data_IF_248035518420
#
_entry.id   IF_248035518420
#
_cell.length_a   1.000
_cell.length_b   1.000
_cell.length_c   1.000
_cell.angle_alpha   90.00
_cell.angle_beta   90.00
_cell.angle_gamma   90.00
#
_symmetry.space_group_name_H-M   'P 1'
#
loop_
_entity.id
_entity.type
_entity.pdbx_description
1 polymer ?
#
# COMPACT_ATOMS: atom_id res chain seq x y z
N UNK A 1 7.08 -16.31 -9.85
CA UNK A 1 7.56 -15.12 -9.25
C UNK A 1 7.28 -14.95 -8.12
N UNK A 2 7.70 -13.86 -7.61
CA UNK A 2 7.97 -13.83 -5.63
C UNK A 2 6.10 -13.30 -5.44
N UNK A 3 5.95 -13.46 -4.32
CA UNK A 3 5.04 -12.82 -3.73
C UNK A 3 5.66 -11.69 -3.08
N UNK A 4 4.40 -10.58 -2.94
CA UNK A 4 4.29 -9.33 -2.23
C UNK A 4 3.34 -9.65 -1.46
N UNK A 5 3.28 -8.71 -0.16
CA UNK A 5 2.08 -8.54 0.75
C UNK A 5 2.08 -7.45 0.92
N UNK A 6 0.86 -6.69 0.85
CA UNK A 6 0.64 -5.34 1.13
C UNK A 6 -0.36 -4.89 2.68
N UNK A 7 1.09 -5.00 3.60
CA UNK A 7 0.41 -4.87 4.55
C UNK A 7 0.27 -3.30 5.01
N UNK A 8 -1.50 -2.88 5.67
CA UNK A 8 -1.96 -1.57 5.50
C UNK A 8 -1.75 -1.25 6.94
N UNK A 9 -0.64 -0.35 7.23
CA UNK A 9 -0.21 -0.05 8.80
C UNK A 9 -0.88 1.40 9.19
N UNK A 10 -1.76 1.58 10.37
CA UNK A 10 -2.52 2.70 10.67
C UNK A 10 -1.88 2.89 11.85
N UNK A 11 -2.26 4.27 12.40
CA UNK A 11 -2.12 4.73 13.90
C UNK A 11 -2.40 3.64 14.75
N UNK A 12 -1.39 3.05 15.65
CA UNK A 12 -1.64 2.17 16.62
C UNK A 12 -2.29 0.66 16.19
N UNK A 13 -2.26 -0.01 14.57
CA UNK A 13 -2.79 -1.02 14.74
C UNK A 13 -1.56 -0.92 12.57
N UNK A 14 -2.02 -2.61 12.88
CA UNK A 14 -1.56 -3.02 10.89
C UNK A 14 -2.62 -4.07 10.83
N UNK A 15 -2.91 -3.89 9.64
CA UNK A 15 -4.14 -4.27 8.62
C UNK A 15 -3.00 -5.32 7.57
N UNK A 16 -2.87 -6.43 7.86
CA UNK A 16 -1.98 -7.42 7.64
C UNK A 16 -2.72 -8.18 6.16
N UNK A 17 -2.31 -8.05 5.16
CA UNK A 17 -2.45 -8.94 3.90
C UNK A 17 -2.68 -10.29 4.19
N UNK A 18 -3.43 -10.56 3.46
CA UNK A 18 -3.26 -12.24 4.02
C UNK A 18 -3.08 -13.05 2.99
N UNK A 19 -3.01 -13.16 1.86
CA UNK A 19 -2.83 -13.78 0.76
C UNK A 19 -1.07 -13.22 -0.07
N UNK A 20 -1.46 -12.28 -0.37
CA UNK A 20 -0.10 -11.18 -1.09
C UNK A 20 -0.97 -11.64 -2.63
N UNK A 21 0.29 -11.30 -3.69
CA UNK A 21 0.29 -11.47 -5.04
C UNK A 21 1.09 -11.30 -5.76
N UNK A 22 1.45 -12.26 -6.34
CA UNK A 22 2.41 -12.25 -7.48
C UNK A 22 3.05 -10.82 -7.82
N UNK A 23 4.07 -10.86 -8.59
CA UNK A 23 4.40 -9.89 -9.37
C UNK A 23 5.99 -10.14 -9.63
N UNK A 24 6.31 -9.49 -10.92
CA UNK A 24 7.50 -10.22 -11.36
C UNK A 24 8.77 -9.50 -10.48
N UNK A 25 8.19 -8.24 -10.08
CA UNK A 25 9.39 -7.44 -9.24
C UNK A 25 9.23 -6.28 -8.41
N UNK A 26 10.23 -6.02 -7.37
CA UNK A 26 9.69 -4.79 -6.39
C UNK A 26 9.05 -3.54 -7.20
N UNK A 27 9.36 -3.28 -8.48
CA UNK A 27 8.85 -2.24 -9.30
C UNK A 27 7.49 -2.71 -9.58
N UNK A 28 7.24 -3.66 -9.85
CA UNK A 28 5.52 -4.08 -10.55
C UNK A 28 4.98 -3.45 -9.23
N UNK A 29 5.23 -4.30 -7.99
CA UNK A 29 4.66 -4.26 -6.74
C UNK A 29 4.61 -2.95 -6.12
N UNK A 30 5.67 -2.20 -6.50
CA UNK A 30 5.70 -0.54 -5.45
C UNK A 30 4.57 0.09 -6.88
N UNK A 31 4.50 0.14 -8.36
CA UNK A 31 3.06 0.95 -8.81
C UNK A 31 2.01 0.44 -8.53
N UNK A 32 1.83 -1.09 -7.85
CA UNK A 32 0.48 -1.23 -8.04
C UNK A 32 0.17 -0.70 -6.68
N UNK A 33 1.03 -0.87 -5.65
CA UNK A 33 0.32 -0.13 -4.10
C UNK A 33 0.34 1.04 -4.11
N UNK A 34 0.62 1.87 -4.86
CA UNK A 34 0.08 3.46 -5.25
C UNK A 34 -1.09 3.64 -6.27
N UNK A 35 -1.09 2.60 -6.90
CA UNK A 35 -2.78 2.86 -7.09
C UNK A 35 -4.07 2.05 -6.51
N UNK A 36 -3.43 1.68 -5.87
CA UNK A 36 -4.43 0.90 -4.55
C UNK A 36 -4.35 1.49 -3.55
N UNK A 37 -3.00 3.10 -3.51
CA UNK A 37 -3.36 3.75 -2.61
C UNK A 37 -4.37 4.78 -2.69
N UNK A 38 -4.14 5.02 -4.31
CA UNK A 38 -5.07 6.03 -5.08
C UNK A 38 -6.30 5.79 -4.87
N UNK A 39 -6.39 4.51 -5.01
CA UNK A 39 -7.83 3.93 -5.28
C UNK A 39 -8.89 4.06 -3.84
N UNK A 40 -8.26 3.86 -3.41
CA UNK A 40 -8.80 3.91 -1.88
C UNK A 40 -9.01 5.90 -1.36
N UNK A 41 -8.02 6.60 -1.53
CA UNK A 41 -8.51 7.80 -1.65
C UNK A 41 -9.13 8.21 -2.01
N UNK A 42 -9.57 7.54 -3.30
CA UNK A 42 -10.42 8.16 -4.13
C UNK A 42 -11.90 7.48 -3.91
N UNK A 43 -11.94 6.79 -3.63
CA UNK A 43 -12.88 5.87 -2.78
C UNK A 43 -13.95 7.16 -1.79
N UNK A 44 -12.81 7.29 -0.75
CA UNK A 44 -13.06 8.29 0.60
C UNK A 44 -13.65 10.05 0.05
N UNK A 45 -13.01 10.35 -1.15
CA UNK A 45 -13.52 11.36 -1.51
C UNK A 45 -15.01 11.14 -1.98
N UNK A 46 -15.23 10.27 -2.53
CA UNK A 46 -16.57 10.28 -3.37
C UNK A 46 -17.41 10.05 -2.18
N UNK A 47 -17.27 9.22 -0.88
CA UNK A 47 -18.10 9.16 0.09
C UNK A 47 -18.07 9.83 1.38
N UNK A 48 -17.20 11.50 0.98
CA UNK A 48 -16.95 11.98 2.15
C UNK A 48 -16.61 12.04 3.16
N UNK A 49 -15.80 10.71 3.39
CA UNK A 49 -15.23 10.62 4.32
C UNK A 49 -13.83 11.04 4.55
N UNK A 50 -13.29 10.81 5.65
CA UNK A 50 -11.61 11.75 5.77
C UNK A 50 -10.28 10.50 5.32
N UNK A 51 -9.90 11.40 4.13
CA UNK A 51 -8.69 10.97 3.50
C UNK A 51 -7.34 10.38 4.73
N UNK A 52 -7.05 9.15 4.72
CA UNK A 52 -5.97 8.69 5.12
C UNK A 52 -4.84 9.56 5.10
N UNK A 53 -4.47 10.34 5.68
CA UNK A 53 -3.02 10.28 4.67
C UNK A 53 -1.91 9.73 5.48
N UNK A 54 -2.31 9.61 7.03
CA UNK A 54 -1.06 9.06 7.89
C UNK A 54 -0.68 7.51 7.80
N UNK A 55 -1.54 7.18 6.87
CA UNK A 55 -1.67 5.62 6.81
C UNK A 55 -0.72 5.13 6.16
N UNK A 56 -0.07 4.21 5.96
CA UNK A 56 1.41 3.75 5.08
C UNK A 56 0.84 1.91 4.69
N UNK A 57 1.14 2.08 3.61
CA UNK A 57 1.43 0.50 2.64
C UNK A 57 3.17 -0.14 2.63
N UNK A 58 2.94 -1.18 4.00
CA UNK A 58 4.52 -1.27 3.92
C UNK A 58 4.35 -2.95 2.45
N UNK A 59 5.49 -3.01 2.06
CA UNK A 59 5.27 -3.83 1.13
C UNK A 59 6.40 -5.00 1.51
N UNK A 60 5.91 -5.99 2.51
CA UNK A 60 6.49 -6.76 2.49
C UNK A 60 6.26 -8.22 1.80
N UNK A 61 7.75 -9.21 1.68
CA UNK A 61 8.34 -10.38 0.85
C UNK A 61 7.40 -11.83 1.83
N UNK A 62 7.34 -12.99 1.47
CA UNK A 62 6.66 -14.03 1.71
C UNK A 62 7.53 -14.39 3.63
N UNK A 63 8.26 -13.59 3.62
CA UNK A 63 9.06 -14.06 4.48
C UNK A 63 9.04 -12.86 6.08
N UNK A 64 8.13 -11.86 5.38
CA UNK A 64 7.73 -10.50 6.31
C UNK A 64 8.93 -9.31 6.61
N UNK A 65 9.48 -9.45 5.82
CA UNK A 65 11.00 -8.60 5.31
C UNK A 65 10.31 -7.18 5.02
N UNK A 66 10.07 -5.78 5.18
CA UNK A 66 9.50 -5.18 4.66
C UNK A 66 10.88 -4.25 3.52
N UNK A 67 10.26 -4.42 2.31
CA UNK A 67 11.00 -4.03 1.24
C UNK A 67 10.88 -2.80 0.81
N UNK A 68 9.74 -1.55 0.63
CA UNK A 68 9.33 -0.47 0.71
C UNK A 68 7.73 -0.24 1.28
N UNK A 69 8.24 1.08 1.63
CA UNK A 69 6.69 1.38 2.48
C UNK A 69 6.29 2.78 1.45
N UNK A 70 5.17 3.03 1.54
CA UNK A 70 4.66 4.02 1.01
C UNK A 70 3.84 4.50 1.70
N UNK A 71 3.23 5.85 2.00
CA UNK A 71 2.47 6.36 2.91
C UNK A 71 1.25 7.43 1.67
N UNK A 72 0.40 7.18 2.17
CA UNK A 72 -1.43 7.68 1.34
C UNK A 72 -0.58 9.13 0.75
N UNK A 73 -0.08 9.80 1.40
CA UNK A 73 0.51 11.25 1.16
C UNK A 73 1.10 11.74 0.03
N UNK A 74 2.33 10.51 -0.01
CA UNK A 74 2.80 10.35 -1.37
C UNK A 74 2.66 9.80 -2.39
N UNK A 75 1.53 8.72 -2.34
CA UNK A 75 0.89 8.46 -3.55
C UNK A 75 0.09 9.61 -4.01
N UNK A 76 -0.21 10.79 -3.52
CA UNK A 76 -1.17 11.93 -3.55
C UNK A 76 -0.15 12.70 -4.53
N UNK A 77 0.94 12.84 -4.07
CA UNK A 77 1.66 13.72 -4.47
C UNK A 77 2.94 13.19 -5.48
N UNK A 78 3.16 12.54 -5.63
CA UNK A 78 4.31 11.91 -6.41
C UNK A 78 3.81 10.52 -7.35
N UNK A 79 4.82 10.39 -7.81
CA UNK A 79 5.23 9.49 -8.65
C UNK A 79 5.96 8.07 -7.53
N UNK A 80 6.45 7.05 -7.70
CA UNK A 80 6.82 5.95 -7.70
C UNK A 80 8.40 6.63 -7.79
#
# INVERSE_FOLDING_TARGET
MPLYFFNLRRTGRVVPDAEGVSFAGIDEAVREAFLDARALISDRLRTDEPVPLDDTIDIADEHGVVLFSITFEQALTGAP
#
